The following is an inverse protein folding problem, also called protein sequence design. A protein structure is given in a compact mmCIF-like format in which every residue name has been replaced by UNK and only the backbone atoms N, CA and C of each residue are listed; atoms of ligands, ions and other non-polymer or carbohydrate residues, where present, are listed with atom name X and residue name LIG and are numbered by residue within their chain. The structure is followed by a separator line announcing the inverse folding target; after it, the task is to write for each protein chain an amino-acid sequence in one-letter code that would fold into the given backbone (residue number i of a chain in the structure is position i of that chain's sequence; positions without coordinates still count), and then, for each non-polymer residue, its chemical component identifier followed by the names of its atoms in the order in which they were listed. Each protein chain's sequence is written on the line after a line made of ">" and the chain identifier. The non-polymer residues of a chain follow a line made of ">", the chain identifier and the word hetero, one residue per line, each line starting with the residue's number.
data_IF_811257257042
#
_entry.id   IF_811257257042
#
_cell.length_a   1.000
_cell.length_b   1.000
_cell.length_c   1.000
_cell.angle_alpha   90.00
_cell.angle_beta   90.00
_cell.angle_gamma   90.00
#
_symmetry.space_group_name_H-M   'P 1'
#
loop_
_entity.id
_entity.type
_entity.pdbx_description
1 polymer ?
#
# COMPACT_ATOMS: atom_id res chain seq x y z
N UNK A 1 0.24 -10.17 17.87
CA UNK A 1 1.51 -9.21 18.50
C UNK A 1 0.67 -7.65 19.00
N UNK A 2 0.06 -7.11 17.38
CA UNK A 2 -0.17 -5.83 17.65
C UNK A 2 -1.28 -5.46 19.56
N UNK A 3 -2.10 -6.44 19.55
CA UNK A 3 -2.85 -6.35 20.95
C UNK A 3 -1.86 -5.99 21.75
N UNK A 4 -0.95 -6.90 21.93
CA UNK A 4 -0.13 -6.68 23.31
C UNK A 4 1.14 -5.76 23.27
N UNK A 5 0.98 -4.81 22.49
CA UNK A 5 2.00 -3.85 22.16
C UNK A 5 1.08 -2.96 22.63
N UNK A 6 -0.17 -2.56 22.35
CA UNK A 6 -1.08 -1.62 22.95
C UNK A 6 -1.34 -1.69 24.60
N UNK A 7 -1.42 -3.18 24.55
CA UNK A 7 -1.42 -3.29 26.25
C UNK A 7 -0.37 -2.48 27.07
N UNK A 8 0.64 -3.33 26.41
CA UNK A 8 2.37 -2.35 27.11
C UNK A 8 2.26 -1.03 26.88
N UNK A 9 1.81 -0.41 26.09
CA UNK A 9 1.73 1.22 25.80
C UNK A 9 0.89 1.87 27.14
N UNK A 10 -0.10 1.07 27.63
CA UNK A 10 -1.18 1.55 28.52
C UNK A 10 -2.33 1.97 27.62
N UNK A 11 -2.15 2.11 26.23
CA UNK A 11 -3.78 2.10 25.05
C UNK A 11 -4.78 1.70 25.56
N UNK A 12 -4.32 0.60 26.52
CA UNK A 12 -5.63 -0.93 26.97
C UNK A 12 -5.14 -1.24 27.59
N UNK A 13 -6.10 -1.69 28.73
CA UNK A 13 -5.86 -2.36 29.98
C UNK A 13 -5.71 -3.78 29.42
N UNK A 14 -4.98 -4.71 29.92
CA UNK A 14 -4.51 -6.29 29.90
C UNK A 14 -5.61 -6.88 30.07
N UNK A 15 -5.96 -8.08 29.36
CA UNK A 15 -7.58 -8.69 29.20
C UNK A 15 -8.73 -7.86 29.24
N UNK A 16 -8.70 -6.67 28.23
CA UNK A 16 -9.78 -5.86 27.60
C UNK A 16 -10.30 -6.62 26.10
N UNK A 17 -10.93 -7.87 26.35
CA UNK A 17 -11.49 -7.96 25.08
C UNK A 17 -12.08 -7.10 23.89
N UNK A 18 -13.04 -6.29 24.45
CA UNK A 18 -13.78 -5.17 23.27
C UNK A 18 -12.94 -3.93 23.46
N UNK A 19 -12.24 -3.56 23.38
CA UNK A 19 -11.88 -1.91 23.05
C UNK A 19 -10.47 -1.30 22.45
N UNK A 20 -10.30 -2.74 21.14
CA UNK A 20 -9.44 -2.55 20.10
C UNK A 20 -9.87 -3.21 19.08
N UNK A 21 -10.37 -2.00 17.88
CA UNK A 21 -10.47 -2.36 16.80
C UNK A 21 -9.76 -2.54 15.91
N UNK A 22 -8.89 -3.46 15.16
CA UNK A 22 -8.36 -3.65 13.82
C UNK A 22 -8.94 -2.85 12.66
N UNK A 23 -8.16 -1.90 11.91
CA UNK A 23 -8.63 -1.27 10.60
C UNK A 23 -7.28 -1.76 9.74
N UNK A 24 -7.51 -2.30 8.56
CA UNK A 24 -6.17 -2.53 7.70
C UNK A 24 -5.96 -0.81 7.03
N UNK A 25 -4.32 -0.60 6.37
CA UNK A 25 -4.03 0.79 6.16
C UNK A 25 -4.82 0.81 4.90
N UNK A 26 -4.83 -0.22 3.92
CA UNK A 26 -6.04 -0.13 2.93
C UNK A 26 -7.45 0.39 3.31
N UNK A 27 -8.47 0.17 4.23
CA UNK A 27 -9.25 0.51 4.96
C UNK A 27 -9.10 1.72 5.33
N UNK A 28 -8.04 1.90 5.79
CA UNK A 28 -7.93 3.23 6.40
C UNK A 28 -7.72 4.23 5.27
N UNK A 29 -7.18 3.90 4.32
CA UNK A 29 -6.41 4.85 3.33
C UNK A 29 -8.28 5.08 1.97
N UNK A 30 -8.80 4.11 2.48
CA UNK A 30 -10.06 4.03 1.28
C UNK A 30 -11.54 5.16 2.35
N UNK A 31 -11.40 4.65 3.51
CA UNK A 31 -12.11 6.02 4.16
C UNK A 31 -11.72 7.49 4.35
N UNK A 32 -10.92 8.06 3.77
CA UNK A 32 -9.88 8.98 4.01
C UNK A 32 -10.23 9.24 2.25
N UNK A 33 -10.20 9.00 1.43
CA UNK A 33 -10.25 9.02 0.03
C UNK A 33 -12.05 9.21 0.00
N UNK A 34 -12.96 8.56 0.56
CA UNK A 34 -14.08 8.79 0.79
C UNK A 34 -14.78 10.08 1.12
N UNK A 35 -13.80 10.85 2.31
CA UNK A 35 -14.56 11.98 3.13
C UNK A 35 -13.73 13.28 2.42
N UNK A 36 -12.59 12.94 1.60
CA UNK A 36 -12.24 14.00 1.19
C UNK A 36 -12.90 14.35 -0.34
N UNK A 37 -13.78 13.93 -0.64
CA UNK A 37 -14.51 13.85 -1.97
C UNK A 37 -14.10 13.81 -3.09
N UNK A 38 -13.17 12.57 -2.74
CA UNK A 38 -11.60 12.87 -4.41
C UNK A 38 -12.39 11.56 -4.48
N UNK A 39 -12.82 10.49 -3.81
CA UNK A 39 -13.72 9.65 -4.65
C UNK A 39 -15.46 10.19 -5.03
N UNK A 40 -15.60 11.68 -5.21
CA UNK A 40 -16.97 11.77 -5.20
C UNK A 40 -16.68 12.53 -7.57
N UNK A 41 -15.45 12.52 -8.12
CA UNK A 41 -15.57 12.97 -8.84
C UNK A 41 -15.06 11.20 -10.12
N UNK A 42 -14.39 10.35 -9.43
CA UNK A 42 -14.21 8.79 -9.79
C UNK A 42 -15.73 7.61 -8.95
N UNK A 43 -16.14 8.12 -8.57
CA UNK A 43 -17.37 8.03 -8.00
C UNK A 43 -18.75 8.73 -8.73
N UNK A 44 -18.39 9.90 -9.12
CA UNK A 44 -19.82 10.71 -9.90
C UNK A 44 -19.21 9.49 -11.05
N UNK A 45 -18.58 8.82 -11.84
CA UNK A 45 -18.54 7.53 -12.74
C UNK A 45 -19.29 6.67 -11.95
N UNK A 46 -18.87 6.29 -10.74
CA UNK A 46 -20.04 4.81 -10.56
C UNK A 46 -21.06 5.31 -9.71
N UNK A 47 -21.27 6.49 -9.58
CA UNK A 47 -22.87 7.08 -8.67
C UNK A 47 -24.00 7.71 -10.28
N UNK A 48 -23.19 8.04 -10.95
CA UNK A 48 -23.91 9.17 -12.11
C UNK A 48 -23.64 8.05 -13.47
N UNK A 49 -23.48 6.90 -13.53
CA UNK A 49 -23.90 5.74 -14.86
C UNK A 49 -25.11 5.35 -14.46
N UNK A 50 -26.32 5.43 -15.72
CA UNK A 50 -27.37 4.77 -15.63
C UNK A 50 -27.91 3.86 -14.79
N UNK A 51 -28.90 3.34 -14.18
CA UNK A 51 -29.02 1.81 -13.56
C UNK A 51 -28.62 0.58 -13.77
N UNK A 52 -28.19 0.60 -14.98
CA UNK A 52 -28.15 -0.17 -15.55
C UNK A 52 -26.16 -0.99 -15.31
N UNK A 53 -25.25 0.53 -15.08
CA UNK A 53 -24.07 0.58 -15.16
C UNK A 53 -23.47 0.35 -13.32
N UNK A 54 -23.94 0.38 -12.75
CA UNK A 54 -23.82 0.61 -10.97
C UNK A 54 -23.37 -0.47 -10.13
N UNK A 55 -23.06 -1.39 -11.44
CA UNK A 55 -22.43 -2.92 -11.23
C UNK A 55 -20.99 -3.42 -10.84
N UNK A 56 -20.41 -2.51 -11.46
CA UNK A 56 -18.98 -2.88 -12.37
C UNK A 56 -17.67 -2.17 -12.51
N UNK A 57 -17.25 -1.30 -11.67
CA UNK A 57 -16.20 -0.94 -11.20
C UNK A 57 -15.60 -0.90 -9.59
N UNK A 58 -14.52 -0.85 -9.74
CA UNK A 58 -13.42 -1.26 -8.03
C UNK A 58 -12.40 -0.92 -8.21
N UNK A 59 -11.63 0.16 -7.67
CA UNK A 59 -10.40 0.98 -6.73
C UNK A 59 -9.59 -0.06 -5.98
N UNK A 60 -8.55 0.25 -6.98
CA UNK A 60 -7.18 -0.15 -5.84
C UNK A 60 -6.46 0.80 -5.43
N UNK A 61 -6.39 0.48 -3.87
CA UNK A 61 -5.73 1.38 -3.35
C UNK A 61 -4.40 0.83 -2.81
N UNK A 62 -3.19 1.88 -3.27
CA UNK A 62 -1.74 1.49 -3.26
C UNK A 62 -1.22 2.72 -1.76
N UNK A 63 -1.26 2.26 -1.10
CA UNK A 63 -0.33 2.30 0.18
C UNK A 63 1.18 2.42 -0.05
N UNK A 64 1.70 3.72 -0.42
CA UNK A 64 3.52 3.49 -1.11
C UNK A 64 4.27 4.13 0.60
N UNK A 65 4.20 3.28 1.49
CA UNK A 65 4.92 3.48 2.71
C UNK A 65 6.25 3.89 2.67
N UNK A 66 6.70 3.78 3.57
CA UNK A 66 8.25 3.90 4.26
C UNK A 66 9.34 2.61 3.75
N UNK A 67 8.36 1.56 4.72
CA UNK A 67 9.64 0.20 4.36
C UNK A 67 8.03 -0.73 3.77
N UNK A 68 6.74 -0.71 3.36
CA UNK A 68 6.20 -1.23 2.56
C UNK A 68 5.40 -0.59 1.52
N UNK A 69 4.66 -1.54 0.55
CA UNK A 69 3.94 -0.77 -0.32
C UNK A 69 2.55 -1.88 0.13
N UNK A 70 1.43 -1.24 0.28
CA UNK A 70 0.18 -2.14 0.56
C UNK A 70 -0.97 -1.96 -0.37
N UNK A 71 -1.49 -2.88 -0.56
CA UNK A 71 -1.99 -3.29 -1.66
C UNK A 71 -3.39 -3.38 -1.61
N UNK A 72 -4.78 -2.61 -2.05
CA UNK A 72 -6.18 -3.66 -1.94
C UNK A 72 -6.88 -3.29 -2.65
N UNK A 73 -7.83 -4.11 -3.09
CA UNK A 73 -8.77 -3.27 -4.20
C UNK A 73 -10.37 -3.46 -3.02
N UNK A 74 -11.26 -2.37 -3.59
CA UNK A 74 -12.46 -2.63 -3.12
C UNK A 74 -14.07 -2.06 -3.91
N UNK A 75 -14.40 -2.40 -3.59
CA UNK A 75 -15.96 -2.12 -4.70
C UNK A 75 -17.29 -1.89 -4.08
N UNK A 76 -17.97 -0.98 -4.31
CA UNK A 76 -19.22 -0.53 -3.49
C UNK A 76 -19.97 -1.80 -3.67
N UNK A 77 -20.69 -2.15 -1.96
CA UNK A 77 -21.88 -3.02 -2.39
C UNK A 77 -23.10 -2.87 -3.19
N UNK A 78 -24.11 -3.63 -3.05
CA UNK A 78 -25.02 -3.78 -4.69
C UNK A 78 -26.50 -3.09 -3.91
N UNK A 79 -26.62 -2.61 -2.74
CA UNK A 79 -27.26 -1.70 -1.91
C UNK A 79 -26.67 -0.20 -2.55
N UNK A 80 -25.50 -0.11 -2.72
CA UNK A 80 -24.84 1.25 -2.29
C UNK A 80 -24.51 1.87 -0.96
N UNK A 81 -24.79 1.05 0.42
CA UNK A 81 -24.14 1.77 1.77
C UNK A 81 -22.56 1.78 2.50
N UNK A 82 -21.80 0.87 1.52
CA UNK A 82 -21.17 0.63 1.97
C UNK A 82 -19.73 0.30 0.50
N UNK A 83 -18.30 -0.32 0.89
CA UNK A 83 -17.62 -1.51 0.24
C UNK A 83 -17.06 -2.40 0.96
N UNK A 84 -16.68 -3.22 -0.05
CA UNK A 84 -16.07 -4.78 0.51
C UNK A 84 -14.71 -4.77 -0.88
N UNK A 85 -13.86 -5.29 0.06
CA UNK A 85 -12.71 -5.85 -0.35
C UNK A 85 -12.94 -6.86 -1.74
N UNK A 86 -12.36 -6.85 -2.75
CA UNK A 86 -13.20 -7.26 -4.07
C UNK A 86 -12.05 -8.27 -4.37
N UNK A 87 -10.23 -8.15 -4.00
CA UNK A 87 -9.46 -9.51 -4.16
C UNK A 87 -8.47 -9.14 -3.07
N UNK A 88 -7.76 -10.12 -2.42
CA UNK A 88 -6.91 -10.27 -1.32
C UNK A 88 -5.77 -9.57 -1.67
N UNK A 89 -5.60 -8.66 -0.19
CA UNK A 89 -4.70 -7.51 -0.14
C UNK A 89 -3.45 -7.84 -0.27
N UNK A 90 -2.34 -7.19 -0.42
CA UNK A 90 -0.79 -7.23 -0.76
C UNK A 90 -0.19 -6.94 0.25
N UNK A 91 1.01 -7.38 -0.01
CA UNK A 91 2.33 -6.38 1.01
C UNK A 91 3.36 -7.11 0.62
N UNK A 92 4.45 -5.73 0.14
CA UNK A 92 5.48 -5.95 -0.11
C UNK A 92 6.69 -4.81 0.54
N UNK A 93 7.54 -5.50 0.77
CA UNK A 93 8.42 -5.04 1.38
C UNK A 93 9.70 -4.31 0.13
N UNK A 94 9.35 -3.12 -0.28
CA UNK A 94 9.74 -2.22 -0.97
C UNK A 94 9.20 -0.71 -1.01
N UNK A 95 8.77 -0.98 0.26
CA UNK A 95 8.99 0.90 0.08
C UNK A 95 9.67 1.86 -0.34
N UNK A 96 9.53 3.14 0.60
CA UNK A 96 10.56 4.30 0.19
C UNK A 96 12.18 3.97 0.37
N UNK A 97 12.57 3.35 1.34
CA UNK A 97 13.71 2.60 2.18
C UNK A 97 14.83 2.26 1.37
N UNK A 98 14.07 1.06 -0.09
CA UNK A 98 14.46 0.75 -0.28
C UNK A 98 15.13 1.81 -1.37
N UNK A 99 14.37 2.90 -2.02
CA UNK A 99 15.46 3.72 -2.89
C UNK A 99 16.65 4.31 -2.39
N UNK A 100 16.39 4.73 -1.10
CA UNK A 100 17.58 5.08 -0.09
C UNK A 100 18.64 3.80 0.29
N UNK A 101 18.55 2.73 -0.16
CA UNK A 101 19.42 1.68 -0.07
C UNK A 101 20.01 1.16 -1.50
N UNK A 102 19.07 1.67 -2.55
CA UNK A 102 19.87 1.53 -4.09
C UNK A 102 20.29 2.61 -4.09
N UNK A 103 20.25 3.19 -3.66
CA UNK A 103 21.34 4.91 -4.14
C UNK A 103 22.73 4.88 -3.12
N UNK A 104 22.53 4.06 -1.70
CA UNK A 104 23.56 3.71 -0.89
C UNK A 104 24.44 2.55 -1.05
N UNK A 105 24.04 1.54 -2.44
CA UNK A 105 24.81 0.32 -3.39
C UNK A 105 25.54 0.87 -3.94
N UNK A 106 25.09 1.88 -4.91
CA UNK A 106 25.62 2.52 -6.39
C UNK A 106 26.30 3.69 -5.32
N UNK A 107 26.69 4.29 -4.29
CA UNK A 107 27.47 5.22 -4.26
C UNK A 107 29.07 4.43 -3.07
N UNK A 108 28.28 3.24 -2.59
CA UNK A 108 29.92 2.33 -2.46
C UNK A 108 30.18 1.74 -3.36
N UNK A 109 29.71 1.49 -4.93
CA UNK A 109 30.39 1.10 -5.55
C UNK A 109 31.18 2.21 -6.59
N UNK A 110 30.44 3.20 -6.62
CA UNK A 110 31.18 4.35 -7.11
C UNK A 110 32.47 5.19 -6.57
N UNK A 111 32.25 4.95 -5.05
CA UNK A 111 33.22 5.57 -4.21
C UNK A 111 34.41 4.27 -3.49
N UNK A 112 33.77 3.47 -4.13
CA UNK A 112 35.17 2.49 -3.53
C UNK A 112 36.74 2.49 -3.90
N UNK A 113 37.15 2.84 -2.58
CA UNK A 113 38.68 2.75 -2.86
C UNK A 113 39.04 4.55 -2.57
N UNK A 114 38.07 5.34 -2.72
CA UNK A 114 38.25 6.96 -2.68
C UNK A 114 38.31 7.20 -1.28
N UNK A 115 39.18 8.36 -1.25
CA UNK A 115 38.77 9.00 0.43
C UNK A 115 37.43 9.79 0.82
N UNK A 116 36.58 9.69 0.02
CA UNK A 116 35.30 10.15 -0.34
C UNK A 116 34.21 8.78 0.43
N UNK A 117 34.70 7.54 0.54
CA UNK A 117 33.83 6.41 0.53
C UNK A 117 33.72 6.63 2.26
N UNK A 118 33.95 7.43 3.35
CA UNK A 118 33.81 7.82 4.90
C UNK A 118 32.77 8.46 4.86
N UNK A 119 32.49 9.11 3.47
CA UNK A 119 30.88 9.93 3.27
C UNK A 119 29.70 9.72 3.34
N UNK A 120 29.75 8.33 2.78
CA UNK A 120 28.37 7.34 2.22
C UNK A 120 27.60 7.67 2.63
N UNK A 121 27.57 7.33 4.58
CA UNK A 121 26.23 7.28 5.42
C UNK A 121 25.83 8.66 5.13
N UNK A 122 26.69 10.24 5.26
CA UNK A 122 26.36 11.58 4.96
C UNK A 122 25.43 11.38 3.64
N UNK A 123 25.91 11.44 2.56
CA UNK A 123 25.81 11.15 1.32
C UNK A 123 24.12 10.85 1.05
N UNK A 124 23.52 9.60 1.91
CA UNK A 124 22.74 8.70 2.01
C UNK A 124 21.58 9.45 2.73
N UNK A 125 21.81 9.68 3.71
CA UNK A 125 21.04 10.71 4.86
C UNK A 125 20.69 12.16 3.95
N UNK A 126 21.95 13.02 2.94
CA UNK A 126 20.75 13.60 2.40
C UNK A 126 20.18 13.63 1.08
N UNK A 127 20.82 12.33 0.55
CA UNK A 127 19.95 11.52 -0.40
C UNK A 127 18.30 11.31 -0.37
N UNK A 128 18.30 11.18 1.33
CA UNK A 128 17.10 10.33 1.61
C UNK A 128 16.24 11.85 1.93
N UNK A 129 16.88 12.65 2.68
CA UNK A 129 16.40 13.83 3.18
C UNK A 129 15.79 15.00 1.92
N UNK A 130 16.99 15.09 1.05
CA UNK A 130 16.65 15.93 -0.45
C UNK A 130 16.08 15.61 -1.45
N UNK A 131 16.86 14.58 -1.84
CA UNK A 131 17.18 14.37 -3.67
C UNK A 131 15.92 13.47 -3.79
N UNK A 132 15.86 12.34 -3.00
CA UNK A 132 14.94 11.46 -3.39
C UNK A 132 13.46 12.16 -3.21
N UNK A 133 13.35 12.99 -1.89
CA UNK A 133 11.64 13.40 -2.03
C UNK A 133 11.78 14.55 -2.81
N UNK A 134 12.64 15.10 -3.70
CA UNK A 134 12.38 16.25 -4.35
C UNK A 134 12.47 15.57 -6.36
N UNK A 135 13.06 14.79 -6.28
CA UNK A 135 13.22 14.35 -7.54
C UNK A 135 11.73 14.32 -8.57
N UNK A 136 12.00 14.65 -9.30
CA UNK A 136 11.12 14.97 -10.43
C UNK A 136 11.11 14.26 -11.93
N UNK A 137 12.47 14.38 -12.45
CA UNK A 137 12.80 14.47 -14.01
C UNK A 137 14.17 13.68 -14.23
N UNK A 138 14.22 13.07 -15.01
CA UNK A 138 15.18 12.00 -14.87
C UNK A 138 15.94 12.46 -16.13
N UNK A 139 15.85 13.67 -16.85
CA UNK A 139 16.57 14.44 -18.03
C UNK A 139 17.51 15.69 -17.14
N UNK A 140 16.86 15.27 -15.83
CA UNK A 140 18.22 16.76 -14.98
C UNK A 140 18.94 16.21 -13.62
N UNK A 141 20.14 16.52 -14.21
CA UNK A 141 20.87 16.33 -12.73
C UNK A 141 20.84 15.90 -11.03
N UNK A 142 21.04 15.61 -10.32
CA UNK A 142 21.28 15.59 -8.96
C UNK A 142 22.49 16.15 -8.10
N UNK A 143 22.12 16.61 -7.17
CA UNK A 143 23.13 17.11 -6.54
C UNK A 143 23.35 16.48 -5.17
N UNK A 144 24.44 15.74 -4.67
CA UNK A 144 24.31 15.32 -3.17
C UNK A 144 25.85 15.79 -2.71
N UNK A 145 25.29 16.87 -1.41
CA UNK A 145 26.07 17.73 -0.51
C UNK A 145 26.39 16.53 0.25
N UNK A 146 27.78 17.06 0.98
CA UNK A 146 28.61 15.94 1.79
C UNK A 146 29.66 16.97 2.07
N UNK A 147 30.26 17.54 1.60
CA UNK A 147 31.79 17.53 1.72
C UNK A 147 31.83 19.60 2.03
N UNK A 148 33.08 19.77 1.80
CA UNK A 148 33.58 21.52 1.67
C UNK A 148 33.79 21.79 0.30
N UNK A 149 34.12 22.94 0.28
CA UNK A 149 34.25 23.47 -1.00
C UNK A 149 35.53 23.01 -1.48
N UNK A 150 36.41 22.64 -0.72
CA UNK A 150 38.43 22.31 -1.17
C UNK A 150 37.91 20.45 -1.57
N UNK A 151 36.65 20.09 -1.17
CA UNK A 151 36.33 18.64 -2.42
C UNK A 151 36.17 18.43 -3.52
N UNK A 152 36.77 17.94 -4.15
CA UNK A 152 36.70 17.81 -5.78
C UNK A 152 37.64 16.52 -6.32
N UNK A 153 36.99 15.62 -6.90
CA UNK A 153 37.13 14.40 -8.08
C UNK A 153 36.39 14.77 -8.94
N UNK A 154 37.04 15.07 -10.31
CA UNK A 154 36.40 15.30 -11.56
C UNK A 154 35.95 13.70 -12.37
N UNK A 155 36.84 12.37 -11.73
CA UNK A 155 36.47 11.35 -12.49
C UNK A 155 35.55 11.04 -11.41
N UNK A 156 35.45 10.69 -10.16
CA UNK A 156 33.80 10.57 -9.51
C UNK A 156 33.38 11.81 -9.45
N UNK A 157 32.89 12.50 -10.45
CA UNK A 157 32.17 13.43 -10.48
C UNK A 157 31.91 14.34 -9.68
N UNK A 158 32.58 14.95 -8.63
CA UNK A 158 32.42 15.41 -7.19
C UNK A 158 33.36 17.01 -7.36
N UNK A 159 32.52 17.85 -7.32
CA UNK A 159 32.86 19.19 -7.25
C UNK A 159 32.63 20.16 -6.42
N UNK A 160 33.31 20.66 -5.20
CA UNK A 160 33.03 21.54 -4.27
C UNK A 160 31.84 20.85 -3.07
N UNK A 161 32.36 19.23 -3.19
CA UNK A 161 31.88 19.24 -2.12
C UNK A 161 30.67 18.24 -1.68
N UNK A 162 30.13 18.70 -3.58
CA UNK A 162 29.05 18.24 -4.05
C UNK A 162 28.97 16.78 -4.56
N UNK A 163 28.65 15.69 -4.83
CA UNK A 163 28.57 14.68 -5.51
C UNK A 163 27.23 14.72 -6.80
N UNK A 164 27.94 14.79 -8.18
CA UNK A 164 26.93 14.72 -9.18
C UNK A 164 26.29 13.66 -9.58
N UNK A 165 25.01 13.17 -9.72
CA UNK A 165 24.27 11.96 -10.20
C UNK A 165 23.71 12.52 -11.01
N UNK A 166 23.51 11.55 -12.26
CA UNK A 166 22.58 11.53 -13.50
C UNK A 166 20.99 11.30 -13.38
N UNK A 167 20.26 12.02 -13.70
CA UNK A 167 19.24 11.72 -13.32
C UNK A 167 18.59 10.63 -13.70
N UNK A 168 18.99 9.61 -14.92
CA UNK A 168 18.67 8.37 -14.94
C UNK A 168 19.53 7.39 -14.12
N UNK A 169 19.91 7.96 -13.47
CA UNK A 169 20.71 7.00 -12.78
C UNK A 169 20.02 7.05 -11.33
N UNK A 170 19.07 8.24 -11.04
CA UNK A 170 18.40 8.45 -9.51
C UNK A 170 17.32 7.89 -9.82
N UNK A 171 16.30 7.61 -11.43
CA UNK A 171 15.44 6.79 -11.67
C UNK A 171 15.55 5.50 -11.11
N UNK A 172 16.53 5.24 -11.84
CA UNK A 172 17.00 3.82 -11.43
C UNK A 172 17.05 3.30 -10.31
N UNK A 173 16.99 4.30 -8.93
CA UNK A 173 16.64 3.88 -7.68
C UNK A 173 15.08 3.63 -7.35
N UNK A 174 14.19 3.85 -8.02
CA UNK A 174 12.63 3.86 -8.44
C UNK A 174 12.43 2.74 -8.53
N UNK A 175 13.11 2.07 -9.87
CA UNK A 175 12.38 1.33 -10.69
C UNK A 175 11.75 -0.01 -9.66
N UNK A 176 12.83 -0.44 -8.70
CA UNK A 176 12.00 -1.85 -8.39
C UNK A 176 10.66 -2.08 -7.47
N UNK A 177 10.06 -0.59 -7.34
CA UNK A 177 8.95 0.06 -6.27
C UNK A 177 8.24 0.38 -7.32
N UNK A 178 8.57 0.93 -8.24
CA UNK A 178 7.17 1.39 -9.21
C UNK A 178 7.02 0.02 -10.17
N UNK A 179 8.05 -0.65 -10.28
CA UNK A 179 7.49 -2.05 -10.61
C UNK A 179 6.41 -2.95 -9.46
N UNK A 180 6.88 -3.17 -8.74
CA UNK A 180 6.02 -3.82 -7.73
C UNK A 180 4.66 -2.86 -7.49
N UNK A 181 4.46 -1.86 -7.72
CA UNK A 181 3.30 -1.14 -7.57
C UNK A 181 2.61 -1.84 -8.52
N UNK A 182 2.88 -1.39 -10.02
CA UNK A 182 2.60 -1.76 -11.17
C UNK A 182 2.08 -2.96 -11.36
N UNK A 183 2.85 -3.86 -11.21
CA UNK A 183 2.95 -5.63 -11.21
C UNK A 183 1.90 -6.04 -9.92
N UNK A 184 2.04 -5.51 -8.98
CA UNK A 184 0.80 -5.71 -7.97
C UNK A 184 -0.62 -5.36 -8.25
N UNK A 185 -0.69 -4.40 -8.33
CA UNK A 185 -2.35 -3.20 -9.19
C UNK A 185 -2.45 -4.30 -10.28
N UNK A 186 -1.76 -4.88 -11.73
CA UNK A 186 -1.97 -5.30 -12.54
C UNK A 186 -2.80 -6.67 -12.01
N UNK A 187 -1.69 -7.36 -10.83
CA UNK A 187 -2.66 -9.03 -10.24
C UNK A 187 -3.54 -8.70 -9.67
N UNK A 188 -3.60 -7.17 -8.94
CA UNK A 188 -5.23 -6.95 -8.00
C UNK A 188 -6.27 -7.06 -9.15
N UNK A 189 -6.02 -6.53 -10.44
CA UNK A 189 -7.35 -6.45 -11.38
C UNK A 189 -7.24 -8.22 -12.00
N UNK A 190 -6.52 -8.66 -12.47
CA UNK A 190 -6.63 -10.25 -12.95
C UNK A 190 -7.39 -11.03 -11.43
N UNK A 191 -7.21 -10.86 -10.34
CA UNK A 191 -7.93 -11.78 -9.09
C UNK A 191 -9.24 -10.89 -8.71
N UNK A 192 -9.48 -9.65 -8.83
CA UNK A 192 -10.58 -9.28 -8.96
C UNK A 192 -12.00 -9.70 -9.09
N UNK A 193 -12.78 -10.07 -8.44
CA UNK A 193 -13.97 -10.28 -8.87
C UNK A 193 -14.74 -9.36 -9.68
N UNK A 194 -14.37 -8.09 -9.71
CA UNK A 194 -14.91 -6.86 -10.16
C UNK A 194 -13.86 -6.19 -10.90
N UNK A 195 -14.30 -5.35 -12.57
CA UNK A 195 -13.79 -4.66 -12.63
C UNK A 195 -12.94 -3.62 -11.92
N UNK A 196 -11.32 -3.13 -12.00
CA UNK A 196 -10.81 -2.22 -11.57
C UNK A 196 -10.42 -1.43 -12.30
N UNK A 197 -10.88 0.47 -12.34
CA UNK A 197 -10.58 1.46 -13.52
C UNK A 197 -9.77 2.11 -12.63
N UNK A 198 -9.47 2.83 -11.51
CA UNK A 198 -8.88 3.26 -10.43
C UNK A 198 -8.21 3.09 -9.22
N UNK A 199 -7.29 3.92 -9.42
CA UNK A 199 -5.69 3.55 -8.40
C UNK A 199 -6.03 4.29 -7.52
N UNK A 200 -5.81 4.67 -6.34
CA UNK A 200 -5.07 5.86 -5.38
C UNK A 200 -4.23 5.36 -4.71
N UNK A 201 -3.13 6.10 -5.15
CA UNK A 201 -1.67 6.13 -4.58
C UNK A 201 -1.58 7.10 -3.57
N UNK A 202 -1.62 6.40 -2.36
CA UNK A 202 -1.62 7.27 -1.16
C UNK A 202 -0.17 6.68 -0.39
N UNK A 203 -0.08 7.67 0.98
CA UNK A 203 1.01 7.10 1.79
C UNK A 203 2.43 7.97 1.46
N UNK A 204 3.51 8.08 2.21
CA UNK A 204 4.43 9.21 2.48
C UNK A 204 5.25 9.12 1.22
N UNK A 205 5.62 8.03 0.52
CA UNK A 205 6.60 7.70 -0.98
C UNK A 205 5.60 8.40 -1.74
N UNK A 206 4.24 8.63 -1.67
CA UNK A 206 3.15 8.82 -3.18
C UNK A 206 3.50 10.40 -2.81
N UNK A 207 4.09 10.85 -2.09
CA UNK A 207 4.13 12.18 -2.45
C UNK A 207 5.53 12.35 -3.14
N UNK A 208 6.30 11.84 -3.86
CA UNK A 208 6.96 11.98 -5.00
C UNK A 208 6.60 12.10 -6.40
N UNK A 209 6.98 12.91 -6.86
CA UNK A 209 5.80 13.36 -8.41
C UNK A 209 6.89 12.41 -9.23
N UNK A 210 8.06 11.93 -9.15
CA UNK A 210 8.83 11.20 -10.39
C UNK A 210 7.53 9.43 -10.24
N UNK A 211 7.28 9.46 -8.98
CA UNK A 211 6.80 7.97 -8.46
C UNK A 211 5.40 7.79 -9.34
N UNK A 212 4.80 9.16 -9.19
CA UNK A 212 3.24 9.46 -9.03
C UNK A 212 3.31 9.30 -10.96
N UNK A 213 3.93 10.20 -11.80
CA UNK A 213 4.52 10.34 -13.46
C UNK A 213 4.48 8.88 -13.82
N UNK A 214 5.38 8.08 -13.49
CA UNK A 214 6.11 6.59 -13.78
C UNK A 214 5.20 5.88 -13.86
N UNK A 215 3.90 5.81 -12.68
CA UNK A 215 2.69 4.81 -12.26
C UNK A 215 1.81 4.91 -12.78
N UNK A 216 1.25 6.22 -13.53
CA UNK A 216 0.26 7.07 -14.55
C UNK A 216 0.73 6.12 -15.60
N UNK A 217 1.89 6.77 -15.98
CA UNK A 217 2.66 6.17 -17.42
C UNK A 217 2.49 4.70 -17.76
N UNK A 218 2.74 3.92 -16.64
CA UNK A 218 2.72 2.30 -16.89
C UNK A 218 1.61 1.91 -16.77
N UNK A 219 0.51 2.25 -16.31
CA UNK A 219 -1.12 1.43 -15.83
C UNK A 219 -2.23 2.27 -16.90
N UNK A 220 -1.79 3.46 -16.69
CA UNK A 220 -2.93 3.95 -18.57
C UNK A 220 -2.97 3.24 -19.68
N UNK A 221 -1.81 2.33 -20.41
CA UNK A 221 -2.04 1.46 -21.35
C UNK A 221 -2.96 0.44 -21.22
N UNK A 222 -3.55 -0.07 -19.73
CA UNK A 222 -4.25 -0.83 -19.06
C UNK A 222 -5.63 -0.55 -18.81
N UNK A 223 -5.75 0.70 -19.41
CA UNK A 223 -7.41 1.40 -19.04
C UNK A 223 -7.21 1.84 -17.40
N UNK A 224 -5.98 1.87 -16.62
CA UNK A 224 -6.37 1.96 -15.62
C UNK A 224 -6.26 4.08 -15.23
N UNK A 225 -6.86 4.49 -14.43
CA UNK A 225 -7.07 6.33 -13.94
C UNK A 225 -5.77 5.97 -12.79
N UNK A 226 -4.81 6.28 -12.36
CA UNK A 226 -4.20 6.70 -11.18
C UNK A 226 -4.52 8.09 -10.21
N UNK A 227 -4.98 8.29 -9.23
CA UNK A 227 -5.10 9.67 -8.23
C UNK A 227 -3.93 9.37 -7.51
N UNK A 228 -3.82 10.50 -6.96
CA UNK A 228 -3.08 11.15 -5.71
C UNK A 228 -4.41 12.39 -4.82
N UNK A 229 -4.54 11.41 -4.17
CA UNK A 229 -5.34 12.58 -2.70
C UNK A 229 -4.62 13.65 -2.20
N UNK A 230 -5.38 15.21 -2.55
CA UNK A 230 -4.54 16.01 -2.44
C UNK A 230 -4.16 16.22 -1.05
N UNK A 231 -2.97 16.75 -0.62
CA UNK A 231 -3.13 17.35 0.78
C UNK A 231 -4.02 18.48 1.13
N UNK A 232 -4.78 18.00 2.20
CA UNK A 232 -5.57 19.26 2.59
C UNK A 232 -5.13 20.11 3.26
N UNK A 233 -4.68 21.27 2.61
CA UNK A 233 -4.38 22.50 2.73
C UNK A 233 -5.79 23.20 3.99
N UNK A 234 -4.75 23.21 5.65
CA UNK A 234 -5.85 23.75 6.73
C UNK A 234 -5.10 25.01 6.65
N UNK A 235 -5.87 25.91 6.45
CA UNK A 235 -6.07 27.40 7.52
C UNK A 235 -5.28 27.27 8.71
N UNK A 236 -4.43 26.94 9.57
CA UNK A 236 -4.54 27.06 10.95
C UNK A 236 -4.42 28.59 11.10
N UNK A 237 -4.81 29.34 12.29
CA UNK A 237 -4.35 30.74 12.98
C UNK A 237 -3.83 30.72 14.01
N UNK A 238 -2.10 31.49 13.75
CA UNK A 238 -1.40 31.74 14.44
C UNK A 238 -1.50 32.17 15.43
N UNK A 239 -2.22 32.09 16.73
CA UNK A 239 -2.42 33.11 17.58
C UNK A 239 -0.46 33.46 17.98
N UNK A 240 0.29 33.99 17.71
CA UNK A 240 1.77 34.66 18.61
C UNK A 240 1.46 36.44 18.49
N UNK A 241 1.74 36.68 19.50
CA UNK A 241 2.00 38.33 19.94
C UNK A 241 1.12 38.96 19.04
N UNK A 242 -0.06 38.98 18.80
CA UNK A 242 -1.46 39.93 18.52
C UNK A 242 -1.52 40.24 16.59
N UNK A 243 -0.34 38.98 16.07
CA UNK A 243 -0.12 39.50 14.61
C UNK A 243 -1.21 37.84 13.97
N UNK A 244 -2.22 38.25 14.07
CA UNK A 244 -3.65 37.31 13.33
C UNK A 244 -2.90 37.40 11.70
N UNK A 245 -2.49 36.21 11.19
CA UNK A 245 -2.30 35.80 9.64
C UNK A 245 -2.89 34.49 9.30
N UNK A 246 -3.54 34.18 8.36
CA UNK A 246 -3.38 32.91 7.85
C UNK A 246 -1.60 32.23 7.75
N UNK A 247 -1.69 30.89 8.40
CA UNK A 247 -0.35 30.02 8.78
C UNK A 247 -0.98 29.16 8.00
N UNK A 248 -0.64 29.06 6.34
CA UNK A 248 -0.63 27.41 5.45
C UNK A 248 0.16 26.53 5.68
N UNK A 249 -0.28 25.92 7.07
CA UNK A 249 0.28 24.26 7.64
C UNK A 249 -0.24 23.43 6.57
N UNK A 250 1.31 22.84 6.05
CA UNK A 250 0.97 21.93 5.47
C UNK A 250 1.40 20.91 6.38
N UNK A 251 0.71 19.89 6.17
CA UNK A 251 -0.17 18.68 6.73
C UNK A 251 0.54 17.31 6.28
N UNK A 252 1.72 16.86 6.35
CA UNK A 252 2.02 15.54 5.73
C UNK A 252 0.81 14.96 5.79
N UNK A 253 0.48 14.21 4.73
CA UNK A 253 -0.92 13.66 4.22
C UNK A 253 -0.81 11.79 5.46
N UNK A 254 -1.20 12.24 6.23
CA UNK A 254 -1.70 11.34 7.46
C UNK A 254 -2.73 9.87 6.77
N UNK A 255 -2.72 9.51 6.09
CA UNK A 255 -4.21 9.15 5.28
C UNK A 255 -4.84 8.25 6.35
N UNK A 256 -3.77 7.22 6.36
CA UNK A 256 -4.07 6.34 7.10
C UNK A 256 -5.00 6.64 8.90
N UNK A 257 -3.46 7.37 8.94
CA UNK A 257 -4.36 7.64 10.70
C UNK A 257 -5.77 8.75 10.52
N UNK A 258 -5.91 9.38 9.65
CA UNK A 258 -7.28 10.09 9.30
C UNK A 258 -8.13 9.39 8.52
N UNK A 259 -7.88 8.51 8.28
CA UNK A 259 -8.84 7.47 7.90
C UNK A 259 -9.61 6.37 8.77
N UNK A 260 -8.25 6.33 9.44
CA UNK A 260 -8.73 5.29 10.37
C UNK A 260 -9.67 5.99 12.20
N UNK A 261 -9.62 7.30 11.98
CA UNK A 261 -10.51 7.88 13.01
C UNK A 261 -11.87 8.37 11.95
N UNK A 262 -12.25 8.31 10.96
CA UNK A 262 -12.94 8.07 10.12
C UNK A 262 -13.97 6.60 10.12
N UNK A 263 -13.22 6.29 10.23
CA UNK A 263 -13.82 4.31 10.42
C UNK A 263 -14.71 4.98 11.62
N UNK A 264 -13.80 5.38 12.73
CA UNK A 264 -15.07 5.08 14.08
C UNK A 264 -16.17 5.64 14.18
N UNK A 265 -16.36 6.61 12.84
CA UNK A 265 -17.40 7.12 13.00
C UNK A 265 -18.54 6.54 12.12
N UNK A 266 -18.06 6.30 10.87
CA UNK A 266 -19.21 6.16 9.78
C UNK A 266 -18.78 4.24 9.29
N UNK A 267 -18.14 3.50 9.64
CA UNK A 267 -17.76 2.02 9.20
C UNK A 267 -18.00 1.83 7.54
N UNK A 268 -17.62 2.52 6.57
CA UNK A 268 -17.96 2.28 5.60
C UNK A 268 -17.39 1.04 4.31
N UNK A 269 -16.24 0.42 5.13
CA UNK A 269 -15.75 -1.41 4.26
C UNK A 269 -16.83 -2.67 5.42
N UNK A 270 -17.63 -2.99 4.48
CA UNK A 270 -18.38 -3.64 5.00
C UNK A 270 -18.22 -5.19 5.41
N UNK A 271 -17.30 -5.66 4.67
CA UNK A 271 -17.24 -6.92 3.96
C UNK A 271 -15.17 -7.08 3.59
N UNK A 272 -14.43 -8.54 4.06
CA UNK A 272 -13.03 -8.39 4.04
C UNK A 272 -13.20 -9.95 3.15
N UNK A 273 -11.79 -10.05 2.63
CA UNK A 273 -11.59 -11.10 1.69
C UNK A 273 -10.45 -12.04 3.17
N UNK A 274 -10.34 -13.12 3.41
CA UNK A 274 -9.38 -14.03 4.26
C UNK A 274 -8.61 -14.84 3.05
N UNK A 275 -7.12 -14.92 3.52
CA UNK A 275 -6.22 -15.33 2.97
C UNK A 275 -5.78 -16.89 2.47
N UNK A 276 -6.42 -17.58 3.82
CA UNK A 276 -6.62 -18.74 4.16
C UNK A 276 -8.53 -19.41 4.81
N UNK A 277 -8.68 -20.36 4.22
CA UNK A 277 -10.32 -21.12 4.51
C UNK A 277 -9.31 -21.67 5.72
N UNK A 278 -10.50 -21.02 7.18
CA UNK A 278 -10.53 -21.37 8.30
C UNK A 278 -11.68 -22.60 8.70
N UNK A 279 -11.05 -23.48 9.07
CA UNK A 279 -11.73 -24.51 9.73
C UNK A 279 -11.47 -25.58 10.48
N UNK A 280 -12.25 -27.01 11.12
CA UNK A 280 -12.07 -27.81 11.90
C UNK A 280 -11.84 -29.23 11.00
N UNK A 281 -11.04 -29.90 11.59
CA UNK A 281 -11.02 -31.24 11.12
C UNK A 281 -12.47 -31.81 11.77
N UNK A 282 -12.63 -32.40 10.61
CA UNK A 282 -13.99 -33.20 10.64
C UNK A 282 -13.97 -34.77 9.85
N UNK A 283 -15.42 -35.02 10.51
CA UNK A 283 -15.55 -36.85 9.65
C UNK A 283 -16.28 -36.15 8.45
N UNK A 284 -15.78 -36.64 7.29
CA UNK A 284 -16.80 -35.96 5.91
C UNK A 284 -17.43 -36.83 5.48
N UNK A 285 -18.76 -36.82 4.89
CA UNK A 285 -19.38 -38.40 4.06
C UNK A 285 -18.32 -38.62 2.71
N UNK A 286 -18.38 -39.68 2.70
CA UNK A 286 -17.51 -40.28 1.93
C UNK A 286 -18.39 -40.18 0.22
N UNK A 287 -17.89 -40.03 -0.88
CA UNK A 287 -18.31 -39.74 -2.00
C UNK A 287 -17.66 -40.59 -3.12
N UNK A 288 -18.28 -41.09 -3.78
CA UNK A 288 -17.35 -42.17 -4.85
C UNK A 288 -17.09 -41.18 -5.54
N UNK A 289 -17.60 -40.00 -6.54
CA UNK A 289 -17.28 -38.84 -7.45
C UNK A 289 -16.34 -38.40 -7.39
N UNK A 290 -15.96 -38.03 -5.92
CA UNK A 290 -14.21 -37.38 -6.06
C UNK A 290 -13.23 -38.28 -5.67
N UNK A 291 -12.44 -38.13 -6.81
CA UNK A 291 -11.00 -38.84 -6.89
C UNK A 291 -10.17 -38.44 -5.22
N UNK A 292 -10.10 -37.68 -4.71
CA UNK A 292 -9.39 -37.82 -3.60
C UNK A 292 -10.20 -38.52 -2.34
N UNK A 293 -11.55 -38.44 -2.22
CA UNK A 293 -12.17 -40.06 -1.77
C UNK A 293 -12.21 -40.86 -1.75
N UNK A 294 -11.88 -41.67 -3.22
CA UNK A 294 -11.72 -43.12 -3.55
C UNK A 294 -9.83 -43.02 -3.09
N UNK A 295 -9.19 -42.42 -3.78
CA UNK A 295 -7.38 -42.52 -2.79
C UNK A 295 -8.33 -42.94 -1.47
N UNK A 296 -8.80 -42.36 -0.71
CA UNK A 296 -8.76 -42.59 0.94
C UNK A 296 -9.65 -43.84 1.75
N UNK A 297 -10.53 -44.06 0.67
CA UNK A 297 -11.27 -45.11 0.65
C UNK A 297 -10.96 -46.39 1.73
N UNK A 298 -9.59 -46.77 1.95
CA UNK A 298 -9.17 -47.66 2.43
C UNK A 298 -9.31 -46.80 4.44
N UNK A 299 -9.10 -45.80 4.21
CA UNK A 299 -9.26 -44.74 5.66
C UNK A 299 -10.58 -44.60 6.01
N UNK A 300 -11.86 -45.12 5.28
CA UNK A 300 -12.64 -44.41 5.40
C UNK A 300 -13.44 -45.26 6.48
N UNK A 301 -14.51 -44.51 7.54
CA UNK A 301 -14.86 -45.31 8.83
C UNK A 301 -16.60 -45.08 8.64
N UNK A 302 -17.11 -45.92 9.52
CA UNK A 302 -18.64 -46.07 9.22
C UNK A 302 -18.74 -45.31 10.58
N UNK A 303 -20.18 -44.23 10.38
CA UNK A 303 -20.42 -43.65 11.70
C UNK A 303 -21.41 -44.35 12.30
N UNK A 304 -21.92 -43.85 13.60
CA UNK A 304 -23.03 -44.59 14.35
C UNK A 304 -24.33 -44.45 13.93
N UNK A 305 -24.42 -43.68 12.67
CA UNK A 305 -25.63 -43.63 11.91
C UNK A 305 -25.59 -44.84 10.51
N UNK A 306 -24.21 -45.58 10.56
CA UNK A 306 -24.13 -46.72 9.38
C UNK A 306 -23.50 -46.12 7.91
N UNK A 307 -23.47 -44.26 8.35
CA UNK A 307 -22.86 -43.58 7.10
C UNK A 307 -21.29 -43.41 7.00
N UNK A 308 -20.74 -43.92 5.61
CA UNK A 308 -19.79 -44.33 5.39
C UNK A 308 -18.82 -42.83 5.28
N UNK A 309 -17.87 -42.32 6.61
CA UNK A 309 -16.97 -41.54 6.51
C UNK A 309 -15.59 -41.17 6.28
N UNK A 310 -14.73 -39.93 5.58
CA UNK A 310 -13.45 -40.08 5.32
C UNK A 310 -12.75 -39.11 6.45
N UNK A 311 -12.14 -39.73 7.46
CA UNK A 311 -11.21 -39.58 8.64
C UNK A 311 -10.52 -38.14 8.05
N UNK A 312 -10.14 -37.01 9.34
CA UNK A 312 -9.23 -36.20 8.72
C UNK A 312 -9.71 -35.71 7.63
N UNK A 313 -11.27 -35.35 7.65
CA UNK A 313 -11.46 -33.89 6.31
C UNK A 313 -11.05 -32.46 7.11
N UNK A 314 -11.51 -31.83 5.98
CA UNK A 314 -11.25 -29.80 6.67
C UNK A 314 -12.84 -29.40 6.49
N UNK A 315 -13.43 -29.03 7.64
CA UNK A 315 -14.97 -28.49 7.36
C UNK A 315 -14.59 -26.74 7.41
N UNK A 316 -15.30 -26.23 6.53
CA UNK A 316 -14.52 -25.01 6.29
C UNK A 316 -15.68 -24.29 7.08
N UNK A 317 -15.09 -23.50 8.19
CA UNK A 317 -16.05 -22.28 8.44
C UNK A 317 -16.09 -20.98 7.81
N UNK A 318 -14.72 -20.91 7.53
CA UNK A 318 -14.77 -19.38 7.02
C UNK A 318 -13.87 -19.35 5.71
N UNK A 319 -14.72 -19.89 4.31
CA UNK A 319 -13.87 -20.15 3.26
C UNK A 319 -12.92 -19.08 2.83
N UNK A 320 -11.53 -19.52 2.33
CA UNK A 320 -11.20 -19.02 1.58
C UNK A 320 -11.94 -17.87 0.17
N UNK A 321 -12.03 -16.47 -0.31
CA UNK A 321 -12.11 -16.48 -1.30
C UNK A 321 -12.00 -17.06 -2.52
N UNK A 322 -12.43 -18.28 -3.27
CA UNK A 322 -11.67 -18.99 -4.21
C UNK A 322 -12.52 -18.11 -5.19
N UNK A 323 -11.19 -17.62 -5.84
CA UNK A 323 -11.11 -17.24 -7.47
C UNK A 323 -12.08 -18.03 -8.10
N UNK A 324 -13.09 -17.66 -9.19
CA UNK A 324 -13.67 -18.68 -10.27
C UNK A 324 -12.96 -17.69 -11.11
#
# INVERSE_FOLDING_TARGET
>A
MMKRAAEKAGLIKTGGRNKLSFITEGEASLNRCIDQGLMVESIHCLRQLTPASKRREGVSVVDAGGGTLDISAYGATADGKGFEEIAEAQCHVKGSIFVTDAAGKYLDEILRGSQFAKFIDKMKQEFDKKTKCLFENPSRPQFIRFGNKEDMDLILKIRSGALRLDGTVVASFFEPSIECIVDGVLEQCRRAHRRITSVFLVGGFSENEFLLEQVKECLEPHGLSVFRPPNTQLQAFKSVNGKNGPLNVYFRNKIVADGAVSFVLDHPVLSRVTRYAAGTEAKMPYNQNLLEHRKRRAQAIVDLAGNLRIPRGFDIILPRVCLR
#
